data_IF_271455096324
#
_entry.id   IF_271455096324
#
_cell.length_a   1.000
_cell.length_b   1.000
_cell.length_c   1.000
_cell.angle_alpha   90.00
_cell.angle_beta   90.00
_cell.angle_gamma   90.00
#
_symmetry.space_group_name_H-M   'P 1'
#
loop_
_entity.id
_entity.type
_entity.pdbx_description
1 polymer ?
#
# COMPACT_ATOMS: atom_id res chain seq x y z
N UNK A 1 -8.30 3.71 -11.94
CA UNK A 1 -9.13 4.65 -11.42
C UNK A 1 -8.77 5.11 -9.65
N UNK A 2 -8.63 5.91 -9.55
CA UNK A 2 -8.44 6.52 -8.17
C UNK A 2 -9.13 6.24 -6.80
N UNK A 3 -8.68 5.67 -6.10
CA UNK A 3 -9.63 5.18 -4.76
C UNK A 3 -10.26 6.54 -4.19
N UNK A 4 -9.65 7.88 -4.36
CA UNK A 4 -10.26 8.56 -3.04
C UNK A 4 -11.25 9.50 -3.81
N UNK A 5 -11.35 8.93 -5.48
CA UNK A 5 -12.79 9.11 -5.88
C UNK A 5 -13.87 8.36 -5.73
N UNK A 6 -13.87 7.51 -5.32
CA UNK A 6 -15.22 6.27 -5.06
C UNK A 6 -15.18 6.89 -3.38
N UNK A 7 -14.53 7.36 -2.45
CA UNK A 7 -14.97 7.78 -1.27
C UNK A 7 -16.24 9.01 -1.61
N UNK A 8 -16.05 9.89 -2.45
CA UNK A 8 -16.50 10.85 -2.58
C UNK A 8 -17.78 10.96 -3.79
N UNK A 9 -17.85 9.40 -4.03
CA UNK A 9 -19.20 9.31 -4.58
C UNK A 9 -20.20 8.14 -4.01
N UNK A 10 -19.28 7.75 -2.51
CA UNK A 10 -21.02 6.16 -2.41
C UNK A 10 -20.14 6.25 -1.26
N UNK A 11 -20.76 4.87 -0.49
CA UNK A 11 -20.05 4.27 0.54
C UNK A 11 -19.61 3.17 -0.34
N UNK A 12 -17.84 2.88 0.16
CA UNK A 12 -16.94 1.97 -0.67
C UNK A 12 -16.76 0.47 0.25
N UNK A 13 -17.31 -0.54 -0.87
CA UNK A 13 -16.76 -1.85 0.10
C UNK A 13 -15.62 -2.58 -0.88
N UNK A 14 -14.65 -2.61 0.19
CA UNK A 14 -13.56 -3.36 -0.22
C UNK A 14 -12.94 -4.66 0.24
N UNK A 15 -12.31 -5.56 0.01
CA UNK A 15 -11.55 -5.90 0.88
C UNK A 15 -9.58 -5.96 1.08
N UNK A 16 -9.25 -6.70 1.85
CA UNK A 16 -7.56 -6.67 2.17
C UNK A 16 -7.49 -8.11 1.97
N UNK A 17 -6.32 -8.13 1.13
CA UNK A 17 -5.66 -9.65 0.88
C UNK A 17 -4.27 -10.27 1.07
N UNK A 18 -4.02 -11.06 1.77
CA UNK A 18 -2.28 -11.03 1.76
C UNK A 18 -1.69 -11.98 1.10
N UNK A 19 -0.12 -11.70 0.24
CA UNK A 19 -0.13 -12.84 -0.73
C UNK A 19 0.58 -13.95 0.28
N UNK A 20 0.72 -15.08 -0.54
CA UNK A 20 0.58 -16.34 0.41
C UNK A 20 2.31 -16.01 0.44
N UNK A 21 2.80 -17.01 1.58
CA UNK A 21 3.78 -16.77 2.23
C UNK A 21 5.02 -17.16 0.79
N UNK A 22 6.60 -16.97 0.68
CA UNK A 22 7.28 -17.25 0.22
C UNK A 22 7.66 -18.89 -0.83
N UNK A 23 7.50 -19.77 0.23
CA UNK A 23 6.99 -21.14 -0.17
C UNK A 23 6.19 -21.35 -0.85
N UNK A 24 5.25 -20.73 -0.52
CA UNK A 24 3.98 -20.77 -1.28
C UNK A 24 3.58 -20.58 -2.93
N UNK A 25 3.22 -21.30 -3.70
CA UNK A 25 2.81 -20.80 -5.11
C UNK A 25 1.87 -19.27 -4.99
N UNK A 26 2.26 -18.29 -5.81
CA UNK A 26 1.38 -17.21 -6.02
C UNK A 26 -0.16 -17.83 -6.39
N UNK A 27 0.05 -18.63 -7.08
CA UNK A 27 -1.41 -18.97 -7.96
C UNK A 27 -2.41 -19.42 -6.89
N UNK A 28 -2.09 -20.62 -5.59
CA UNK A 28 -2.71 -20.87 -4.79
C UNK A 28 -3.63 -19.67 -3.82
N UNK A 29 -3.07 -18.53 -4.17
CA UNK A 29 -4.49 -17.50 -4.00
C UNK A 29 -5.83 -17.14 -4.37
N UNK A 30 -5.47 -17.14 -5.91
CA UNK A 30 -6.19 -16.96 -7.34
C UNK A 30 -7.72 -17.43 -7.10
N UNK A 31 -7.95 -18.40 -6.61
CA UNK A 31 -9.15 -19.15 -6.46
C UNK A 31 -10.30 -18.02 -5.48
N UNK A 32 -9.32 -17.70 -4.39
CA UNK A 32 -10.00 -16.87 -3.28
C UNK A 32 -10.45 -15.76 -4.32
N UNK A 33 -9.62 -15.17 -4.93
CA UNK A 33 -9.76 -13.74 -5.63
C UNK A 33 -10.78 -13.61 -6.37
N UNK A 34 -10.99 -14.92 -7.13
CA UNK A 34 -12.06 -15.10 -8.28
C UNK A 34 -13.46 -15.14 -7.37
N UNK A 35 -13.26 -16.11 -6.24
CA UNK A 35 -14.36 -15.98 -5.30
C UNK A 35 -14.92 -14.13 -4.79
N UNK A 36 -13.75 -13.77 -4.40
CA UNK A 36 -13.75 -12.35 -3.64
C UNK A 36 -14.47 -11.13 -4.51
N UNK A 37 -14.07 -11.42 -6.08
CA UNK A 37 -14.25 -10.53 -7.49
C UNK A 37 -15.93 -10.75 -7.75
N UNK A 38 -16.10 -11.93 -7.88
CA UNK A 38 -17.64 -12.17 -7.48
C UNK A 38 -18.49 -11.18 -6.86
N UNK A 39 -18.05 -10.43 -5.34
CA UNK A 39 -19.17 -9.76 -4.59
C UNK A 39 -18.63 -8.13 -5.13
N UNK A 40 -18.49 -7.64 -5.95
CA UNK A 40 -18.39 -6.73 -6.50
C UNK A 40 -17.68 -6.27 -5.68
N UNK A 41 -16.38 -5.94 -4.88
CA UNK A 41 -15.73 -4.87 -4.31
C UNK A 41 -15.54 -3.62 -4.92
N UNK A 42 -15.48 -2.61 -4.66
CA UNK A 42 -14.75 -1.34 -5.31
C UNK A 42 -13.41 -1.56 -5.30
N UNK A 43 -12.72 -1.97 -4.45
CA UNK A 43 -11.03 -2.41 -4.86
C UNK A 43 -10.84 -3.43 -3.79
N UNK A 44 -9.67 -3.95 -3.98
CA UNK A 44 -9.11 -5.20 -2.83
C UNK A 44 -7.61 -4.38 -3.07
N UNK A 45 -7.06 -4.20 -1.75
CA UNK A 45 -5.80 -3.79 -1.27
C UNK A 45 -5.34 -5.11 -1.29
N UNK A 46 -3.64 -5.07 -1.35
CA UNK A 46 -2.71 -6.23 -1.27
C UNK A 46 -1.87 -5.74 -0.30
N UNK A 47 -1.71 -6.77 1.02
CA UNK A 47 -0.62 -6.18 1.71
C UNK A 47 0.85 -6.65 0.86
N UNK A 48 2.44 -6.00 1.81
CA UNK A 48 3.24 -6.42 1.56
C UNK A 48 3.92 -7.43 2.43
N UNK A 49 4.43 -8.53 2.30
CA UNK A 49 4.84 -9.48 3.32
C UNK A 49 5.44 -8.36 4.28
N UNK A 50 5.40 -9.43 5.71
CA UNK A 50 5.95 -9.00 7.16
C UNK A 50 7.62 -8.57 6.58
N UNK A 51 8.02 -7.44 6.77
CA UNK A 51 9.56 -6.86 6.79
C UNK A 51 9.70 -6.74 5.37
N UNK A 52 8.63 -5.89 4.60
CA UNK A 52 8.46 -5.32 3.41
C UNK A 52 9.39 -6.51 2.20
N UNK A 53 9.49 -7.64 2.01
CA UNK A 53 10.35 -8.65 1.43
C UNK A 53 9.04 -9.44 0.38
N UNK A 54 8.10 -9.12 0.52
CA UNK A 54 7.13 -9.40 -0.64
C UNK A 54 6.60 -8.34 -2.13
N UNK A 55 7.78 -7.51 -2.11
CA UNK A 55 7.38 -6.28 -3.22
C UNK A 55 6.59 -6.89 -4.51
N UNK A 56 7.47 -8.06 -5.06
CA UNK A 56 7.38 -8.88 -6.75
C UNK A 56 5.67 -9.72 -6.60
N UNK A 57 5.74 -9.97 -4.84
CA UNK A 57 4.28 -10.97 -5.18
C UNK A 57 2.90 -10.01 -4.34
N UNK A 58 3.46 -9.05 -4.23
CA UNK A 58 2.03 -8.32 -4.11
C UNK A 58 1.71 -7.30 -5.47
N UNK A 59 3.16 -7.07 -6.14
CA UNK A 59 2.51 -6.85 -7.66
C UNK A 59 2.04 -7.90 -8.23
N UNK A 60 2.67 -8.78 -8.65
CA UNK A 60 1.69 -10.44 -9.06
C UNK A 60 0.16 -10.52 -8.40
N UNK A 61 -0.49 -10.34 -7.26
CA UNK A 61 -1.43 -10.07 -6.85
C UNK A 61 -1.88 -9.13 -7.78
N UNK A 62 -1.42 -8.30 -7.10
CA UNK A 62 -2.42 -6.94 -7.04
C UNK A 62 -2.40 -6.63 -8.88
N UNK A 63 -1.60 -7.37 -9.85
CA UNK A 63 -1.80 -7.01 -11.20
C UNK A 63 -3.00 -8.69 -11.41
N UNK A 64 -2.85 -9.52 -11.14
CA UNK A 64 -4.11 -10.76 -11.00
C UNK A 64 -5.65 -10.34 -10.47
N UNK A 65 -5.42 -9.33 -9.49
CA UNK A 65 -7.03 -8.27 -8.90
C UNK A 65 -7.21 -7.62 -10.24
N UNK A 66 -6.32 -6.60 -10.88
CA UNK A 66 -6.51 -6.06 -12.26
C UNK A 66 -7.36 -6.76 -13.49
N UNK A 67 -6.52 -8.04 -13.75
CA UNK A 67 -7.27 -8.71 -14.53
C UNK A 67 -8.35 -9.19 -14.23
N UNK A 68 -8.81 -9.57 -13.22
CA UNK A 68 -10.71 -10.06 -12.95
C UNK A 68 -11.21 -8.58 -12.71
N UNK A 69 -10.27 -6.97 -13.81
CA UNK A 69 -11.69 -6.24 -13.41
C UNK A 69 -12.03 -5.64 -12.16
N UNK A 70 -11.40 -6.05 -11.26
CA UNK A 70 -11.51 -5.39 -10.06
C UNK A 70 -10.18 -4.06 -9.62
N UNK A 71 -10.41 -2.67 -9.29
CA UNK A 71 -9.56 -2.03 -8.88
C UNK A 71 -8.66 -2.62 -7.63
N UNK A 72 -7.26 -1.96 -7.49
CA UNK A 72 -6.91 -2.56 -6.56
C UNK A 72 -5.74 -1.45 -5.88
N UNK A 73 -5.34 -1.61 -4.36
CA UNK A 73 -4.23 -0.80 -4.03
C UNK A 73 -3.21 -1.58 -3.43
N UNK A 74 -2.32 -0.96 -3.94
CA UNK A 74 -0.68 -2.39 -3.52
C UNK A 74 -0.21 -1.58 -1.94
N UNK A 75 0.12 -2.28 -1.20
CA UNK A 75 0.96 -1.76 0.05
C UNK A 75 2.35 -1.46 -0.04
N UNK A 76 2.51 -0.52 0.43
CA UNK A 76 4.64 -0.37 0.04
C UNK A 76 4.87 0.36 1.49
N UNK A 77 5.50 -0.69 2.26
CA UNK A 77 5.78 -0.33 3.25
C UNK A 77 7.38 0.62 3.23
N UNK A 78 7.94 1.65 4.09
CA UNK A 78 9.37 2.29 3.68
C UNK A 78 10.08 1.78 4.57
N UNK A 79 10.28 1.24 5.36
CA UNK A 79 11.19 1.00 6.51
C UNK A 79 12.38 0.51 6.48
N UNK A 80 12.38 -0.32 5.18
CA UNK A 80 13.52 -1.12 4.85
C UNK A 80 14.31 -0.92 3.09
N UNK A 81 13.13 -0.10 2.85
CA UNK A 81 13.08 0.43 1.11
C UNK A 81 14.23 1.29 1.17
N UNK A 82 14.75 1.25 -0.12
CA UNK A 82 15.67 2.12 -0.61
C UNK A 82 15.26 3.23 -1.36
N UNK A 83 15.96 4.23 -2.29
CA UNK A 83 15.16 4.75 -3.14
C UNK A 83 15.55 3.87 -4.78
N UNK A 84 16.62 3.19 -5.05
CA UNK A 84 16.35 2.30 -5.79
C UNK A 84 15.29 1.13 -5.80
N UNK A 85 15.11 0.93 -4.99
CA UNK A 85 14.12 -0.61 -5.03
C UNK A 85 12.83 0.41 -4.78
N UNK A 86 12.20 1.86 -4.29
CA UNK A 86 11.10 2.42 -4.36
C UNK A 86 10.96 2.54 -6.04
N UNK A 87 11.88 3.11 -6.38
CA UNK A 87 11.76 3.54 -8.11
C UNK A 87 11.41 2.45 -8.39
N UNK A 88 11.94 1.13 -8.47
CA UNK A 88 11.69 0.06 -9.13
C UNK A 88 10.06 -0.84 -8.62
N UNK A 89 9.79 -0.64 -7.54
CA UNK A 89 8.44 -0.77 -7.11
C UNK A 89 7.41 -0.15 -8.23
N UNK A 90 7.83 1.17 -8.17
CA UNK A 90 6.85 2.23 -8.63
C UNK A 90 6.55 1.88 -10.16
N UNK A 91 7.79 1.51 -10.77
CA UNK A 91 7.98 0.92 -12.12
C UNK A 91 7.03 -0.04 -12.67
N UNK A 92 7.66 -1.12 -11.49
CA UNK A 92 6.35 -2.59 -11.74
C UNK A 92 5.05 -2.56 -11.28
N UNK A 93 4.44 -1.64 -10.61
CA UNK A 93 3.56 -1.28 -10.20
C UNK A 93 2.67 -0.70 -11.47
N UNK A 94 3.49 0.85 -11.59
CA UNK A 94 2.92 1.37 -13.34
C UNK A 94 2.82 0.27 -14.28
N UNK A 95 3.71 -0.38 -14.73
CA UNK A 95 3.76 -1.21 -16.39
C UNK A 95 2.91 -2.00 -15.72
N UNK A 96 1.73 -2.46 -14.50
CA UNK A 96 0.93 -3.23 -14.27
C UNK A 96 -0.70 -2.89 -14.13
N UNK A 97 -0.69 -1.30 -14.38
CA UNK A 97 -1.67 -0.42 -14.36
C UNK A 97 -2.18 -0.80 -13.38
N UNK A 98 -1.37 -0.46 -11.91
CA UNK A 98 -2.07 -0.27 -10.99
C UNK A 98 -1.84 1.39 -10.58
N UNK A 99 -3.07 1.78 -10.01
CA UNK A 99 -2.54 3.61 -9.73
C UNK A 99 -3.01 3.90 -8.54
N UNK A 100 -3.05 3.03 -7.46
CA UNK A 100 -3.25 3.07 -6.18
C UNK A 100 -2.07 2.44 -5.32
N UNK A 101 -1.63 2.97 -4.13
CA UNK A 101 -0.81 2.58 -3.56
C UNK A 101 -1.11 3.21 -2.09
N UNK A 102 -0.89 2.21 -1.11
CA UNK A 102 -1.13 2.66 0.85
C UNK A 102 0.34 2.75 0.96
N UNK A 103 0.37 4.36 1.09
CA UNK A 103 2.27 4.20 1.75
C UNK A 103 1.99 3.77 3.24
N UNK A 104 3.11 3.04 3.54
CA UNK A 104 3.12 2.56 5.27
C UNK A 104 4.30 2.89 5.66
N UNK A 105 4.55 2.80 6.76
CA UNK A 105 5.95 2.96 7.39
C UNK A 105 6.39 1.44 7.37
N UNK A 106 5.68 0.60 7.83
CA UNK A 106 6.25 -0.42 7.92
C UNK A 106 6.42 -1.07 9.43
N UNK A 107 6.41 -2.49 9.66
CA UNK A 107 6.99 -2.77 11.51
C UNK A 107 8.07 -2.76 10.86
N UNK A 108 8.37 -2.96 12.39
CA UNK A 108 10.46 -3.23 13.05
C UNK A 108 9.96 -4.77 12.68
N UNK A 109 11.12 -5.53 12.05
CA UNK A 109 11.58 -6.56 12.50
C UNK A 109 12.56 -7.34 12.89
N UNK A 110 12.69 -7.85 14.14
CA UNK A 110 14.17 -8.10 15.27
C UNK A 110 15.56 -8.29 14.16
N UNK A 111 16.13 -8.19 14.86
CA UNK A 111 17.79 -8.11 13.67
C UNK A 111 17.91 -7.67 12.34
N UNK A 112 16.74 -7.37 11.82
CA UNK A 112 16.80 -6.90 10.23
C UNK A 112 17.14 -5.00 10.95
N UNK A 113 18.08 -4.58 9.97
CA UNK A 113 18.60 -3.33 10.03
C UNK A 113 17.58 -2.08 9.03
N UNK A 114 17.13 -1.10 9.51
CA UNK A 114 16.76 0.35 8.75
C UNK A 114 17.33 0.44 7.17
N UNK A 115 16.87 0.64 6.32
CA UNK A 115 17.24 1.52 5.43
C UNK A 115 17.55 2.85 5.42
N UNK A 116 17.33 3.57 6.82
CA UNK A 116 17.39 4.90 6.64
C UNK A 116 17.31 5.93 5.69
N UNK A 117 16.48 5.67 4.65
CA UNK A 117 16.19 6.60 3.90
C UNK A 117 14.82 7.30 3.92
N UNK A 118 13.58 6.56 3.88
CA UNK A 118 12.14 6.71 4.72
C UNK A 118 12.16 6.20 5.78
N UNK A 119 12.10 7.47 6.85
CA UNK A 119 11.76 7.19 8.25
C UNK A 119 10.46 7.26 8.37
N UNK A 120 8.88 7.84 8.14
CA UNK A 120 7.98 8.25 8.03
C UNK A 120 7.36 7.55 6.71
N UNK A 121 6.46 7.41 6.83
CA UNK A 121 5.61 6.97 5.57
C UNK A 121 4.83 8.24 5.11
N UNK A 122 5.16 9.19 5.88
CA UNK A 122 4.96 10.80 4.90
C UNK A 122 6.49 11.09 4.08
N UNK A 123 7.56 10.50 4.20
CA UNK A 123 8.84 10.43 3.34
C UNK A 123 8.39 9.81 2.23
N UNK A 124 7.99 8.89 2.13
CA UNK A 124 7.39 7.81 0.83
C UNK A 124 6.57 8.88 0.16
N UNK A 125 5.07 9.02 1.20
CA UNK A 125 4.13 9.60 0.35
C UNK A 125 4.54 11.29 -0.91
N UNK A 126 5.40 11.61 0.03
CA UNK A 126 6.28 12.54 -0.67
C UNK A 126 7.40 12.32 -2.26
N UNK A 127 8.03 11.21 -1.82
CA UNK A 127 9.04 10.31 -2.60
C UNK A 127 8.41 10.44 -4.13
N UNK A 128 7.15 9.69 -3.47
CA UNK A 128 6.13 9.27 -4.39
C UNK A 128 5.54 10.05 -5.44
N UNK A 129 5.02 11.28 -4.47
CA UNK A 129 4.46 12.46 -5.65
C UNK A 129 5.16 13.24 -6.54
N UNK A 130 7.00 13.16 -5.65
CA UNK A 130 7.77 13.69 -6.52
C UNK A 130 7.68 12.76 -8.16
N UNK A 131 8.42 11.79 -7.63
CA UNK A 131 8.79 10.76 -9.03
C UNK A 131 7.78 10.78 -9.77
N UNK A 132 6.30 10.11 -9.24
CA UNK A 132 5.33 9.62 -10.15
C UNK A 132 3.93 10.34 -9.55
N UNK A 133 3.89 11.50 -10.06
CA UNK A 133 2.45 12.17 -9.71
C UNK A 133 1.49 11.46 -9.43
N UNK A 134 1.43 11.07 -10.51
CA UNK A 134 0.41 10.48 -10.80
C UNK A 134 -0.62 9.02 -10.31
N UNK A 135 0.60 8.56 -9.29
CA UNK A 135 -0.30 7.56 -8.37
C UNK A 135 -1.38 8.35 -7.51
N UNK A 136 -2.22 7.68 -6.87
CA UNK A 136 -3.16 7.87 -5.87
C UNK A 136 -2.48 7.15 -4.44
N UNK A 137 -2.13 8.11 -3.86
CA UNK A 137 -1.35 7.97 -2.58
C UNK A 137 -2.37 7.59 -1.51
N UNK A 138 -2.51 6.68 -0.80
CA UNK A 138 -3.56 6.36 0.58
C UNK A 138 -2.51 6.45 1.78
N UNK A 139 -2.93 7.10 2.92
CA UNK A 139 -2.15 7.21 3.83
C UNK A 139 -2.83 6.28 5.15
N UNK A 140 -2.45 5.63 5.55
CA UNK A 140 -2.91 5.06 7.02
C UNK A 140 -3.02 5.90 8.61
N UNK A 141 -4.23 5.61 9.08
CA UNK A 141 -4.67 6.51 10.08
C UNK A 141 -5.36 5.15 10.89
N UNK A 142 -5.33 5.56 12.17
CA UNK A 142 -5.75 5.19 13.55
C UNK A 142 -6.45 5.56 14.32
N UNK A 143 -7.73 4.99 13.98
CA UNK A 143 -8.81 6.67 15.01
C UNK A 143 -8.72 6.24 16.47
N UNK A 144 -8.20 5.48 17.22
CA UNK A 144 -7.59 5.27 18.86
C UNK A 144 -6.04 5.62 18.71
N UNK A 145 -5.56 5.95 17.56
CA UNK A 145 -4.12 6.69 17.93
C UNK A 145 -3.17 6.02 17.61
N UNK A 146 -2.18 6.48 17.05
CA UNK A 146 -0.94 5.36 16.88
C UNK A 146 -0.02 4.87 18.19
N UNK A 147 0.19 4.09 18.20
CA UNK A 147 0.48 3.14 19.83
C UNK A 147 1.91 3.59 20.53
N UNK A 148 3.29 4.63 19.13
CA UNK A 148 3.67 5.38 19.46
C UNK A 148 3.93 6.56 19.20
N UNK A 149 2.68 7.28 19.20
CA UNK A 149 2.35 8.66 19.36
C UNK A 149 2.38 9.22 20.83
N UNK A 150 3.43 10.11 20.90
CA UNK A 150 2.97 10.46 22.44
C UNK A 150 1.48 11.08 23.03
N UNK A 151 0.96 11.70 22.41
CA UNK A 151 -0.74 11.95 22.25
C UNK A 151 -1.65 11.97 21.24
N UNK A 152 -2.53 11.98 21.25
CA UNK A 152 -3.85 11.93 20.26
C UNK A 152 -3.39 13.13 19.44
N UNK A 153 -3.56 14.04 20.06
CA UNK A 153 -2.93 15.73 19.33
C UNK A 153 -1.61 15.65 18.56
N UNK A 154 -0.92 14.95 18.65
CA UNK A 154 0.37 14.29 18.09
C UNK A 154 0.06 13.52 16.77
N UNK A 155 -0.43 12.52 17.35
CA UNK A 155 -0.93 11.86 15.78
C UNK A 155 -1.48 12.42 15.16
N UNK A 156 -2.50 13.05 15.25
CA UNK A 156 -3.31 13.88 14.44
C UNK A 156 -2.47 15.18 13.94
N UNK A 157 -1.25 15.38 14.08
CA UNK A 157 -0.60 16.36 13.82
C UNK A 157 0.67 15.64 12.72
N UNK A 158 0.62 14.32 12.86
CA UNK A 158 1.35 13.37 11.64
C UNK A 158 0.85 12.88 11.19
N UNK A 159 -0.76 12.67 11.26
CA UNK A 159 -2.13 12.24 9.73
C UNK A 159 -2.01 13.89 8.78
N UNK A 160 -1.78 14.85 9.61
CA UNK A 160 -1.95 16.58 8.70
C UNK A 160 -0.19 16.08 8.07
N UNK A 161 0.56 15.85 8.29
CA UNK A 161 2.08 15.72 7.64
C UNK A 161 1.96 14.63 6.77
N UNK A 162 0.73 13.94 6.54
CA UNK A 162 1.11 12.76 5.64
C UNK A 162 0.20 13.77 4.56
N UNK A 163 -1.28 14.01 4.83
CA UNK A 163 -1.92 14.75 4.20
C UNK A 163 -1.34 15.77 3.25
N UNK A 164 -0.77 16.94 3.99
CA UNK A 164 0.70 17.80 3.56
C UNK A 164 1.55 17.33 2.40
N UNK A 165 2.17 15.98 2.79
CA UNK A 165 3.05 15.17 1.99
C UNK A 165 2.43 14.80 0.56
N UNK A 166 0.94 14.97 0.21
CA UNK A 166 0.07 14.73 -0.75
C UNK A 166 -0.54 12.94 -0.44
N UNK A 167 -0.86 12.58 0.38
CA UNK A 167 -1.56 11.40 0.89
C UNK A 167 -3.38 11.80 0.69
N UNK A 168 -3.81 11.24 0.12
CA UNK A 168 -5.63 10.95 -0.08
C UNK A 168 -5.91 10.41 1.10
#
# INVERSE_FOLDING_TARGET
MHTNELFAKKTVFSFEVFPPKRDIPVETVYPTLDELSQLHPDFISVTCGAGGTGGNRTVEVATYIKQLGCETAAHMPCIYLTEEAALQNLKELKEAGIENILALRGDEVPGRERAHVFEHASDLVAFIKEKEPDFNVIGACYPEGHTEAKTLAADIRNLKTKVDAGAS
#
